data_IF_504878708482
#
_entry.id   IF_504878708482
#
_cell.length_a   1.000
_cell.length_b   1.000
_cell.length_c   1.000
_cell.angle_alpha   90.00
_cell.angle_beta   90.00
_cell.angle_gamma   90.00
#
_symmetry.space_group_name_H-M   'P 1'
#
loop_
_entity.id
_entity.type
_entity.pdbx_description
1 polymer ?
#
# COMPACT_ATOMS: atom_id res chain seq x y z
N UNK A 1 -14.02 -8.53 20.94
CA UNK A 1 -12.83 -9.24 21.51
C UNK A 1 -11.80 -9.90 21.19
N UNK A 2 -11.24 -8.77 19.74
CA UNK A 2 -9.38 -9.04 19.19
C UNK A 2 -8.76 -7.84 20.25
N UNK A 3 -9.07 -7.48 21.18
CA UNK A 3 -8.81 -6.39 21.94
C UNK A 3 -8.01 -6.75 23.03
N UNK A 4 -8.09 -7.79 23.34
CA UNK A 4 -7.44 -8.63 24.71
C UNK A 4 -6.33 -10.10 24.05
N UNK A 5 -6.16 -9.62 22.58
CA UNK A 5 -5.07 -10.64 22.03
C UNK A 5 -3.49 -9.58 22.13
N UNK A 6 -3.60 -8.47 22.31
CA UNK A 6 -2.93 -7.44 22.55
C UNK A 6 -1.98 -7.43 23.57
N UNK A 7 -2.94 -7.49 24.70
CA UNK A 7 -2.34 -7.34 26.46
C UNK A 7 -1.39 -9.00 26.62
N UNK A 8 -1.56 -9.71 26.04
CA UNK A 8 -0.35 -11.20 25.48
C UNK A 8 0.84 -10.96 25.61
N UNK A 9 1.05 -9.96 24.44
CA UNK A 9 2.24 -10.06 23.51
C UNK A 9 3.00 -8.93 24.60
N UNK A 10 2.61 -7.85 25.23
CA UNK A 10 3.28 -6.69 26.12
C UNK A 10 3.85 -6.78 27.15
N UNK A 11 3.67 -7.67 27.97
CA UNK A 11 4.71 -7.65 28.94
C UNK A 11 5.84 -8.41 28.77
N UNK A 12 6.36 -8.85 27.22
CA UNK A 12 7.69 -9.10 26.60
C UNK A 12 8.84 -7.88 26.44
N UNK A 13 8.21 -6.55 26.70
CA UNK A 13 9.16 -5.11 26.36
C UNK A 13 10.10 -5.24 27.21
N UNK A 14 10.36 -5.80 28.64
CA UNK A 14 10.76 -5.61 29.88
C UNK A 14 12.01 -6.92 29.66
N UNK A 15 12.20 -8.11 28.91
CA UNK A 15 13.56 -8.52 28.71
C UNK A 15 14.11 -8.88 27.49
N UNK A 16 15.69 -8.38 27.48
CA UNK A 16 16.17 -8.06 26.57
C UNK A 16 16.45 -9.58 26.21
N UNK A 17 15.33 -10.49 25.71
CA UNK A 17 15.49 -11.89 24.89
C UNK A 17 15.58 -11.84 23.73
N UNK A 18 17.07 -12.56 23.09
CA UNK A 18 17.83 -12.82 21.88
C UNK A 18 16.09 -13.15 20.68
N UNK A 19 15.51 -12.42 20.09
CA UNK A 19 14.54 -13.25 18.84
C UNK A 19 15.71 -13.90 17.68
N UNK A 20 15.10 -15.16 16.92
CA UNK A 20 16.11 -15.44 15.43
C UNK A 20 14.95 -15.36 14.59
N UNK A 21 15.14 -14.81 13.73
CA UNK A 21 14.52 -14.05 12.38
C UNK A 21 15.39 -14.96 11.22
N UNK A 22 14.43 -15.11 10.10
CA UNK A 22 14.52 -15.79 8.82
C UNK A 22 14.54 -14.63 7.72
N UNK A 23 14.98 -14.02 6.78
CA UNK A 23 14.73 -13.40 6.03
C UNK A 23 15.15 -14.29 4.71
N UNK A 24 13.94 -14.54 3.67
CA UNK A 24 14.43 -15.16 2.25
C UNK A 24 14.86 -14.11 1.22
N UNK A 25 15.82 -13.79 1.12
CA UNK A 25 16.44 -13.09 0.16
C UNK A 25 17.41 -13.39 -1.00
N UNK A 26 17.41 -12.85 -2.21
CA UNK A 26 18.29 -13.45 -3.26
C UNK A 26 19.59 -12.88 -3.00
N UNK A 27 20.35 -13.96 -2.36
CA UNK A 27 21.91 -13.87 -2.37
C UNK A 27 22.56 -13.20 -2.94
N UNK A 28 22.67 -13.30 -4.20
CA UNK A 28 23.17 -12.82 -5.33
C UNK A 28 23.12 -11.56 -5.41
N UNK A 29 22.14 -11.08 -4.68
CA UNK A 29 22.38 -9.13 -4.66
C UNK A 29 23.23 -8.65 -3.90
N UNK A 30 23.74 -9.50 -2.70
CA UNK A 30 24.78 -9.07 -1.61
C UNK A 30 26.67 -9.60 -2.41
N UNK A 31 26.24 -10.57 -2.62
CA UNK A 31 27.89 -11.15 -3.66
C UNK A 31 27.87 -12.24 -4.35
N UNK A 32 28.43 -12.00 -5.72
CA UNK A 32 27.72 -13.03 -6.99
C UNK A 32 28.84 -13.85 -6.55
N UNK A 33 29.80 -14.14 -5.47
CA UNK A 33 31.10 -14.89 -5.07
C UNK A 33 31.33 -14.71 -3.69
N UNK A 34 30.40 -15.89 -2.96
CA UNK A 34 30.86 -15.58 -1.77
C UNK A 34 31.96 -16.34 -0.93
N UNK A 35 32.54 -17.11 -1.90
CA UNK A 35 33.77 -17.80 -1.27
C UNK A 35 35.04 -17.35 -1.46
N UNK A 36 35.33 -16.01 -2.41
CA UNK A 36 36.61 -15.90 -2.97
C UNK A 36 37.07 -14.56 -1.67
N UNK A 37 36.55 -13.94 -1.05
CA UNK A 37 36.60 -12.65 -0.37
C UNK A 37 36.85 -12.80 0.84
N UNK A 38 37.21 -14.20 1.61
CA UNK A 38 37.65 -14.21 3.36
C UNK A 38 36.33 -13.72 4.24
N UNK A 39 35.05 -13.05 3.68
CA UNK A 39 34.22 -12.44 4.39
C UNK A 39 33.19 -13.45 4.84
N UNK A 40 33.07 -14.65 3.97
CA UNK A 40 32.22 -15.53 4.60
C UNK A 40 32.76 -16.54 5.05
N UNK A 41 32.36 -17.61 5.89
CA UNK A 41 32.23 -18.86 6.34
C UNK A 41 31.73 -19.55 6.55
N UNK A 42 32.19 -20.79 5.40
CA UNK A 42 31.34 -22.54 5.75
C UNK A 42 30.92 -22.67 7.15
N UNK A 43 30.27 -22.86 7.74
CA UNK A 43 29.98 -23.28 8.78
C UNK A 43 29.65 -25.58 8.70
N UNK A 44 30.53 -25.70 9.66
CA UNK A 44 30.34 -27.60 9.72
C UNK A 44 29.63 -27.97 10.70
N UNK A 45 28.43 -26.52 11.43
CA UNK A 45 27.46 -26.89 12.52
C UNK A 45 26.40 -25.48 12.51
N UNK A 46 25.49 -25.67 13.20
CA UNK A 46 24.84 -24.23 13.48
C UNK A 46 25.22 -23.63 14.73
N UNK A 47 25.14 -22.32 14.47
CA UNK A 47 25.45 -21.86 15.69
C UNK A 47 24.75 -21.43 16.80
N UNK A 48 23.78 -21.81 16.62
CA UNK A 48 23.29 -22.30 18.08
C UNK A 48 21.69 -22.97 17.78
N UNK A 49 20.94 -23.40 18.45
CA UNK A 49 19.96 -24.31 18.38
C UNK A 49 18.62 -23.30 18.20
N UNK A 50 18.29 -23.53 16.79
CA UNK A 50 17.10 -23.02 15.84
C UNK A 50 16.14 -23.90 15.07
N UNK A 51 15.28 -23.37 14.50
CA UNK A 51 14.09 -24.26 14.00
C UNK A 51 14.02 -23.92 12.38
N UNK A 52 14.78 -23.00 12.24
CA UNK A 52 15.52 -22.41 11.12
C UNK A 52 16.49 -23.26 10.28
N UNK A 53 17.26 -24.50 11.28
CA UNK A 53 18.46 -25.30 10.66
C UNK A 53 17.83 -26.36 11.09
N UNK A 54 18.78 -27.36 9.60
CA UNK A 54 18.18 -28.79 9.67
C UNK A 54 19.52 -29.41 9.65
N UNK A 55 19.34 -30.96 9.85
CA UNK A 55 21.44 -31.41 9.77
C UNK A 55 21.07 -31.69 8.72
N UNK A 56 22.49 -31.55 8.16
CA UNK A 56 22.72 -31.42 6.63
C UNK A 56 22.58 -30.43 5.78
N UNK A 57 21.63 -28.97 6.51
CA UNK A 57 21.75 -27.54 5.67
C UNK A 57 23.42 -27.28 5.64
N UNK A 58 23.81 -26.73 4.22
CA UNK A 58 24.52 -25.77 4.06
C UNK A 58 24.29 -24.49 4.67
N UNK A 59 25.67 -24.28 5.92
CA UNK A 59 25.37 -23.06 6.54
C UNK A 59 26.82 -21.86 6.31
N UNK A 60 26.73 -21.12 5.93
CA UNK A 60 27.28 -19.46 5.56
C UNK A 60 27.34 -18.55 6.61
N UNK A 61 28.38 -18.21 7.52
CA UNK A 61 28.48 -16.89 8.46
C UNK A 61 28.58 -15.94 7.69
N UNK A 62 27.92 -15.25 7.56
CA UNK A 62 27.73 -13.64 6.98
C UNK A 62 27.84 -12.14 7.67
N UNK A 63 28.53 -12.85 9.05
CA UNK A 63 28.18 -10.99 9.84
C UNK A 63 29.34 -10.29 9.08
N UNK A 64 30.23 -10.54 8.11
CA UNK A 64 31.10 -9.55 7.57
C UNK A 64 31.10 -9.29 6.08
N UNK A 65 30.17 -10.05 5.15
CA UNK A 65 29.52 -10.21 4.14
C UNK A 65 29.13 -8.74 3.30
N UNK A 66 28.20 -8.43 4.15
CA UNK A 66 27.25 -7.63 3.90
C UNK A 66 27.40 -6.20 4.71
N UNK A 67 27.61 -5.00 4.29
CA UNK A 67 27.91 -3.32 4.83
C UNK A 67 26.59 -3.68 5.58
N UNK A 68 26.96 -3.91 7.04
CA UNK A 68 25.45 -3.52 8.30
C UNK A 68 25.74 -2.01 8.67
N UNK A 69 24.49 -1.41 7.70
CA UNK A 69 24.98 -0.07 7.89
C UNK A 69 24.76 0.50 9.75
N UNK A 70 26.12 0.36 10.45
CA UNK A 70 25.77 1.03 11.66
C UNK A 70 25.80 3.23 11.05
N UNK A 71 25.38 3.67 11.70
CA UNK A 71 25.09 5.24 11.77
C UNK A 71 26.94 5.52 10.93
N UNK A 72 27.20 6.49 10.30
CA UNK A 72 28.22 7.20 9.98
C UNK A 72 28.49 7.67 11.06
N UNK A 73 29.76 6.82 11.83
CA UNK A 73 30.33 8.03 12.51
C UNK A 73 30.90 9.12 11.67
N UNK A 74 30.96 10.30 12.22
CA UNK A 74 31.14 11.68 11.56
C UNK A 74 32.25 11.88 11.42
N UNK A 75 33.40 11.15 11.89
CA UNK A 75 34.81 11.44 11.48
C UNK A 75 35.53 10.33 11.31
N UNK A 76 34.73 9.18 10.38
CA UNK A 76 36.00 7.89 9.99
C UNK A 76 36.24 8.53 8.32
N UNK A 77 37.30 8.85 7.71
CA UNK A 77 38.23 8.49 6.31
C UNK A 77 37.34 7.48 5.56
N UNK A 78 36.78 8.25 4.63
CA UNK A 78 36.08 7.69 3.06
C UNK A 78 36.90 6.03 2.70
N UNK A 79 38.06 5.54 2.78
CA UNK A 79 39.22 5.36 2.61
C UNK A 79 39.63 3.93 3.44
N UNK A 80 39.09 4.12 5.26
CA UNK A 80 39.53 3.15 6.15
C UNK A 80 37.93 2.19 6.09
N UNK A 81 38.51 0.89 5.46
CA UNK A 81 37.77 -0.07 5.45
C UNK A 81 36.58 -0.09 7.09
N UNK A 82 35.58 0.36 6.37
CA UNK A 82 34.09 -0.04 7.28
C UNK A 82 34.18 -1.51 8.69
N UNK A 83 34.82 -1.61 9.77
CA UNK A 83 34.76 -2.75 10.16
C UNK A 83 33.12 -2.46 10.82
N UNK A 84 32.22 -2.85 9.86
CA UNK A 84 30.82 -2.88 9.63
C UNK A 84 30.08 -4.00 10.30
N UNK A 85 30.63 -4.41 11.77
CA UNK A 85 30.42 -5.91 12.18
C UNK A 85 28.68 -6.24 12.39
N UNK A 86 28.07 -7.00 11.58
CA UNK A 86 26.88 -7.33 12.82
C UNK A 86 27.21 -7.20 14.82
N UNK A 87 26.40 -6.68 14.90
CA UNK A 87 26.05 -6.68 16.49
C UNK A 87 25.72 -7.59 17.28
N UNK A 88 24.42 -8.30 16.60
CA UNK A 88 23.77 -9.74 17.05
C UNK A 88 24.54 -11.04 17.66
N UNK A 89 24.06 -11.71 18.19
CA UNK A 89 24.45 -13.27 18.20
C UNK A 89 25.20 -13.74 17.46
N UNK A 90 24.18 -14.20 15.86
CA UNK A 90 24.89 -14.72 14.64
C UNK A 90 24.35 -14.18 13.67
N UNK A 91 24.71 -14.29 12.73
CA UNK A 91 23.81 -13.87 11.27
C UNK A 91 24.37 -14.66 10.43
N UNK A 92 23.57 -15.93 9.11
CA UNK A 92 23.81 -17.31 8.59
C UNK A 92 23.01 -17.35 7.87
N UNK A 93 23.76 -17.80 6.33
CA UNK A 93 22.95 -17.71 5.51
C UNK A 93 22.76 -19.27 5.18
N UNK A 94 21.39 -19.45 5.23
CA UNK A 94 21.62 -20.96 5.04
C UNK A 94 21.09 -21.26 3.43
N UNK A 95 21.92 -22.35 3.10
CA UNK A 95 22.01 -22.16 0.93
C UNK A 95 20.79 -22.83 0.64
N UNK A 96 20.46 -24.38 1.47
CA UNK A 96 19.32 -25.03 1.52
C UNK A 96 17.78 -24.82 1.52
N UNK A 97 17.97 -23.32 2.21
CA UNK A 97 16.22 -22.88 2.98
C UNK A 97 16.41 -21.43 1.91
N UNK A 98 17.57 -21.12 1.24
CA UNK A 98 17.65 -19.93 0.62
C UNK A 98 17.57 -18.82 1.51
N UNK A 99 17.28 -18.57 2.96
CA UNK A 99 17.27 -17.64 3.96
C UNK A 99 18.91 -17.15 4.28
N UNK A 100 18.51 -15.86 5.24
CA UNK A 100 19.18 -15.29 6.14
C UNK A 100 18.91 -15.97 7.08
N UNK A 101 19.52 -16.02 8.14
CA UNK A 101 18.62 -16.43 9.32
C UNK A 101 19.56 -15.37 10.60
N UNK A 102 19.22 -14.70 11.21
CA UNK A 102 19.99 -14.12 12.61
C UNK A 102 19.37 -14.12 13.39
N UNK A 103 20.20 -14.22 14.86
CA UNK A 103 19.69 -14.03 16.20
C UNK A 103 20.72 -12.70 16.71
N UNK A 104 19.65 -12.32 17.48
CA UNK A 104 19.73 -10.64 18.10
C UNK A 104 18.38 -10.61 19.00
N UNK A 105 19.26 -8.87 19.73
CA UNK A 105 18.02 -7.97 20.01
C UNK A 105 17.11 -7.62 18.90
N UNK A 106 15.83 -7.43 18.55
CA UNK A 106 14.95 -6.67 17.72
C UNK A 106 15.63 -5.67 17.20
N UNK A 107 16.47 -4.02 17.68
CA UNK A 107 16.73 -3.28 17.18
C UNK A 107 17.76 -4.00 16.22
N UNK A 108 18.75 -5.05 16.71
CA UNK A 108 19.95 -5.43 15.67
C UNK A 108 18.97 -5.78 14.59
N UNK A 109 18.07 -6.85 14.50
CA UNK A 109 17.42 -7.78 13.92
C UNK A 109 16.88 -6.33 12.92
N UNK A 110 16.49 -5.22 13.10
CA UNK A 110 15.60 -4.61 12.31
C UNK A 110 16.64 -3.43 11.75
N UNK A 111 17.85 -3.49 12.08
CA UNK A 111 19.03 -3.18 11.55
C UNK A 111 19.76 -4.22 10.28
N UNK A 112 19.49 -5.25 10.59
CA UNK A 112 19.35 -6.60 9.42
C UNK A 112 18.47 -5.98 8.44
N UNK A 113 17.14 -6.26 8.74
CA UNK A 113 16.99 -6.04 7.64
C UNK A 113 16.96 -4.97 6.80
N UNK A 114 16.88 -3.66 7.47
CA UNK A 114 17.35 -2.76 6.86
C UNK A 114 18.58 -2.80 5.45
N UNK A 115 19.47 -3.25 6.17
CA UNK A 115 20.74 -3.56 5.31
C UNK A 115 20.64 -4.67 4.29
N UNK A 116 19.82 -5.55 4.18
CA UNK A 116 19.44 -6.53 3.51
C UNK A 116 18.50 -6.07 2.67
N UNK A 117 18.07 -4.43 2.72
CA UNK A 117 17.08 -4.14 1.48
C UNK A 117 15.85 -4.40 1.04
N UNK A 118 15.61 -5.54 2.22
CA UNK A 118 14.63 -6.14 2.05
C UNK A 118 13.19 -5.66 1.25
N UNK A 119 12.57 -4.65 1.71
CA UNK A 119 11.71 -3.91 1.73
C UNK A 119 11.79 -2.74 0.63
N UNK A 120 13.38 -2.35 0.14
CA UNK A 120 13.92 -1.38 -0.85
C UNK A 120 14.02 -1.94 -2.17
N UNK A 121 13.86 -3.81 -2.35
CA UNK A 121 14.01 -4.22 -3.14
C UNK A 121 12.83 -3.78 -4.18
N UNK A 122 13.78 -4.08 -6.05
CA UNK A 122 12.54 -4.06 -7.05
C UNK A 122 11.61 -4.60 -6.77
N UNK A 123 10.06 -4.07 -6.09
CA UNK A 123 9.56 -4.83 -6.19
C UNK A 123 8.89 -4.54 -8.04
N UNK A 124 8.47 -5.98 -8.00
CA UNK A 124 7.01 -6.18 -9.11
C UNK A 124 5.61 -6.38 -8.86
N UNK A 125 4.84 -5.42 -8.44
CA UNK A 125 3.61 -5.54 -8.49
C UNK A 125 2.52 -6.71 -9.40
N UNK A 126 2.38 -7.75 -8.99
CA UNK A 126 1.61 -8.73 -10.32
C UNK A 126 0.00 -8.54 -9.28
N UNK A 127 -0.47 -7.93 -10.48
CA UNK A 127 -1.88 -7.46 -10.52
C UNK A 127 -2.78 -8.54 -10.88
N UNK A 128 -4.07 -9.16 -10.19
CA UNK A 128 -4.85 -9.82 -11.09
C UNK A 128 -6.52 -9.43 -10.99
N UNK A 129 -7.05 -8.95 -12.07
CA UNK A 129 -8.36 -8.82 -12.14
C UNK A 129 -9.05 -9.56 -12.60
N UNK A 130 -10.55 -9.84 -11.72
CA UNK A 130 -11.49 -10.79 -12.41
C UNK A 130 -12.87 -10.31 -12.20
N UNK A 131 -13.92 -10.19 -13.57
CA UNK A 131 -14.38 -9.91 -14.10
C UNK A 131 -15.66 -11.26 -13.74
N UNK A 132 -16.89 -11.30 -13.38
CA UNK A 132 -17.22 -12.82 -13.26
C UNK A 132 -18.86 -12.05 -13.52
N UNK A 133 -20.16 -12.57 -14.14
CA UNK A 133 -21.05 -12.49 -14.62
C UNK A 133 -21.24 -11.33 -15.70
N UNK A 134 -22.61 -10.95 -15.77
CA UNK A 134 -22.71 -10.11 -17.03
C UNK A 134 -23.64 -10.52 -18.36
N UNK A 135 -24.47 -9.85 -19.08
CA UNK A 135 -25.67 -9.86 -19.87
C UNK A 135 -24.44 -11.05 -21.22
N UNK A 136 -23.27 -11.50 -21.19
CA UNK A 136 -22.85 -11.83 -22.38
C UNK A 136 -22.80 -13.57 -22.50
N UNK A 137 -24.12 -14.12 -21.67
CA UNK A 137 -24.45 -15.56 -22.06
C UNK A 137 -23.66 -16.47 -21.17
N UNK A 138 -23.34 -16.28 -20.08
CA UNK A 138 -22.74 -17.29 -19.49
C UNK A 138 -21.98 -16.75 -17.98
N UNK A 139 -21.92 -18.01 -17.03
CA UNK A 139 -21.06 -17.48 -15.54
C UNK A 139 -19.37 -17.18 -16.32
N UNK A 140 -19.16 -16.72 -17.10
CA UNK A 140 -18.00 -16.55 -18.00
C UNK A 140 -16.99 -15.70 -17.02
N UNK A 141 -15.94 -16.22 -16.39
CA UNK A 141 -15.16 -15.86 -15.22
C UNK A 141 -14.17 -15.07 -16.70
N UNK A 142 -14.12 -13.68 -16.40
CA UNK A 142 -12.75 -13.06 -17.22
C UNK A 142 -11.72 -12.85 -16.72
N UNK A 143 -9.84 -13.55 -16.56
CA UNK A 143 -9.47 -12.84 -15.53
C UNK A 143 -7.92 -12.38 -16.26
N UNK A 144 -8.11 -11.17 -16.16
CA UNK A 144 -6.58 -10.91 -16.39
C UNK A 144 -5.50 -10.56 -15.50
N UNK A 145 -3.90 -10.84 -16.00
CA UNK A 145 -3.05 -10.66 -15.38
C UNK A 145 -2.16 -9.58 -15.33
N UNK A 146 -1.58 -8.53 -14.67
CA UNK A 146 -0.88 -7.62 -15.17
C UNK A 146 0.64 -7.83 -13.69
N UNK A 147 1.52 -7.20 -14.52
CA UNK A 147 2.88 -7.05 -13.82
C UNK A 147 3.80 -5.48 -13.91
N UNK A 148 3.61 -4.91 -12.86
CA UNK A 148 3.94 -3.77 -12.88
C UNK A 148 5.40 -3.40 -11.96
N UNK A 149 6.43 -2.58 -12.18
CA UNK A 149 6.94 -1.76 -11.36
C UNK A 149 6.27 -0.66 -10.75
N UNK A 150 6.92 -0.34 -9.62
CA UNK A 150 6.10 1.12 -8.72
C UNK A 150 5.97 2.11 -9.68
N UNK A 151 5.08 2.68 -9.57
CA UNK A 151 4.48 3.94 -10.35
C UNK A 151 4.54 3.65 -11.79
N UNK A 152 4.64 2.60 -12.27
CA UNK A 152 4.88 2.27 -14.23
C UNK A 152 3.35 1.68 -14.58
N UNK A 153 2.88 2.33 -14.95
CA UNK A 153 1.24 1.83 -15.90
C UNK A 153 1.56 0.79 -16.22
N UNK A 154 0.68 -0.46 -16.17
CA UNK A 154 0.61 -1.89 -17.06
C UNK A 154 -1.02 -1.42 -17.50
N UNK A 155 -0.80 -2.54 -18.47
CA UNK A 155 -2.43 -2.33 -19.11
C UNK A 155 -2.50 -4.03 -19.83
N UNK A 156 -3.81 -4.35 -20.13
CA UNK A 156 -3.83 -5.98 -20.26
C UNK A 156 -4.93 -6.18 -20.90
N UNK A 157 -5.79 -6.98 -21.89
CA UNK A 157 -6.36 -6.87 -22.84
C UNK A 157 -7.20 -8.56 -23.01
N UNK A 158 -8.43 -8.74 -23.21
CA UNK A 158 -8.45 -9.98 -23.42
C UNK A 158 -10.74 -9.71 -23.62
N UNK A 159 -10.45 -10.55 -24.51
CA UNK A 159 -12.21 -10.58 -24.84
C UNK A 159 -13.32 -9.49 -24.72
N UNK A 160 -12.97 -8.56 -25.14
CA UNK A 160 -13.22 -6.64 -24.83
C UNK A 160 -13.25 -6.77 -23.32
N UNK A 161 -12.26 -7.46 -22.37
CA UNK A 161 -12.51 -6.63 -21.05
C UNK A 161 -10.97 -5.95 -20.78
N UNK A 162 -10.65 -4.95 -21.01
CA UNK A 162 -9.60 -4.09 -20.65
C UNK A 162 -9.24 -3.60 -19.67
N UNK A 163 -7.96 -3.65 -19.24
CA UNK A 163 -7.68 -3.11 -17.54
C UNK A 163 -6.57 -2.30 -17.77
N UNK A 164 -6.22 -0.83 -17.30
CA UNK A 164 -4.86 -0.25 -17.29
C UNK A 164 -4.87 -0.16 -15.70
N UNK A 165 -3.86 -0.46 -15.16
CA UNK A 165 -3.01 -0.33 -13.84
C UNK A 165 -1.81 0.01 -13.45
N UNK A 166 -1.65 0.89 -12.65
CA UNK A 166 -1.11 1.88 -11.40
C UNK A 166 -0.79 1.66 -10.48
N UNK A 167 0.04 0.79 -9.74
CA UNK A 167 0.41 0.08 -8.28
C UNK A 167 1.96 0.98 -7.29
N UNK A 168 1.03 1.61 -6.64
CA UNK A 168 2.11 2.42 -5.31
C UNK A 168 2.34 1.49 -4.53
N UNK A 169 3.70 1.31 -4.45
CA UNK A 169 3.59 0.35 -2.90
C UNK A 169 3.90 1.15 -1.65
N UNK A 170 2.57 1.22 -1.21
CA UNK A 170 2.60 1.92 0.08
C UNK A 170 2.59 1.31 1.21
N UNK A 171 2.87 1.96 2.64
CA UNK A 171 3.23 1.34 3.52
C UNK A 171 2.86 0.16 4.24
N UNK A 172 3.96 -1.27 4.30
CA UNK A 172 3.86 -2.22 4.85
C UNK A 172 2.57 -3.03 4.62
N UNK A 173 2.92 -4.21 3.25
CA UNK A 173 1.97 -4.93 2.98
C UNK A 173 0.59 -3.89 2.32
N UNK A 174 0.55 -3.18 1.90
CA UNK A 174 -0.52 -1.66 1.20
C UNK A 174 -0.57 -1.07 -0.11
N UNK A 175 -0.95 -1.89 -1.04
CA UNK A 175 -0.69 -1.24 -2.42
C UNK A 175 -2.08 0.02 -2.84
N UNK A 176 -1.40 1.22 -2.97
CA UNK A 176 -2.01 2.25 -3.84
C UNK A 176 -2.61 1.69 -5.10
N UNK A 177 -3.49 1.60 -5.60
CA UNK A 177 -3.57 1.21 -6.89
C UNK A 177 -4.79 1.61 -7.86
N UNK A 178 -4.08 2.67 -8.86
CA UNK A 178 -4.83 3.31 -9.60
C UNK A 178 -5.28 2.76 -10.87
N UNK A 179 -6.47 2.23 -11.09
CA UNK A 179 -6.78 1.23 -12.18
C UNK A 179 -7.88 2.20 -12.91
N UNK A 180 -8.40 1.37 -14.28
CA UNK A 180 -9.38 1.75 -14.72
C UNK A 180 -9.54 0.36 -15.88
N UNK A 181 -10.87 -0.19 -15.69
CA UNK A 181 -11.46 -1.27 -16.45
C UNK A 181 -12.39 -1.12 -17.28
N UNK A 182 -12.67 -1.34 -18.45
CA UNK A 182 -13.85 -1.96 -19.38
C UNK A 182 -13.77 -2.84 -20.06
N UNK A 183 -15.29 -3.04 -20.25
CA UNK A 183 -15.75 -4.31 -20.24
C UNK A 183 -17.54 -4.36 -21.75
N UNK A 184 -17.52 -5.35 -22.18
CA UNK A 184 -19.02 -5.10 -22.81
C UNK A 184 -20.20 -5.31 -21.96
N UNK A 185 -21.26 -4.12 -22.62
CA UNK A 185 -22.33 -4.52 -21.34
C UNK A 185 -23.28 -5.69 -21.79
N UNK A 186 -23.31 -7.03 -22.72
CA UNK A 186 -24.05 -7.65 -23.23
C UNK A 186 -25.06 -6.94 -24.55
N UNK A 187 -25.46 -5.62 -24.52
CA UNK A 187 -25.76 -5.33 -25.71
C UNK A 187 -24.72 -4.22 -26.43
N UNK A 188 -25.61 -4.71 -28.12
CA UNK A 188 -24.92 -4.05 -29.15
C UNK A 188 -23.85 -2.91 -28.72
N UNK A 189 -23.00 -2.22 -29.02
CA UNK A 189 -22.37 -1.11 -28.63
C UNK A 189 -22.27 -0.84 -27.35
N UNK A 190 -22.77 -0.95 -26.35
CA UNK A 190 -22.64 -0.94 -24.84
C UNK A 190 -21.89 -1.37 -24.19
N UNK A 191 -20.85 -0.72 -23.20
CA UNK A 191 -19.79 -0.92 -22.72
C UNK A 191 -19.87 -0.63 -21.29
N UNK A 192 -19.74 -0.91 -19.65
CA UNK A 192 -19.35 -0.90 -18.85
C UNK A 192 -17.40 0.02 -18.98
N UNK A 193 -17.89 1.08 -18.00
CA UNK A 193 -16.14 1.98 -17.34
C UNK A 193 -16.03 2.00 -16.07
N UNK A 194 -15.13 1.46 -15.28
CA UNK A 194 -14.82 1.93 -14.07
C UNK A 194 -13.46 2.09 -13.70
N UNK A 195 -13.40 3.51 -12.65
CA UNK A 195 -11.74 4.08 -12.45
C UNK A 195 -12.26 4.31 -11.15
N UNK A 196 -11.46 4.34 -10.48
CA UNK A 196 -10.82 4.48 -9.02
C UNK A 196 -9.32 4.56 -8.14
N UNK A 197 -9.04 5.13 -7.42
CA UNK A 197 -7.84 4.63 -6.70
C UNK A 197 -8.36 3.56 -5.48
N UNK A 198 -7.65 3.35 -5.30
CA UNK A 198 -7.91 1.91 -4.06
C UNK A 198 -6.82 1.56 -3.45
N UNK A 199 -6.48 1.27 -1.99
CA UNK A 199 -5.59 0.83 -1.10
C UNK A 199 -5.89 -0.94 -1.01
N UNK A 200 -4.84 -1.58 -1.72
CA UNK A 200 -4.92 -3.04 -1.54
C UNK A 200 -3.78 -3.91 -0.67
N UNK A 201 -4.46 -4.29 0.29
CA UNK A 201 -3.72 -5.59 1.08
C UNK A 201 -3.45 -6.45 -0.14
N UNK A 202 -1.70 -6.59 0.31
CA UNK A 202 -0.64 -7.62 -0.64
C UNK A 202 -1.97 -9.73 -0.37
N UNK A 203 -1.87 -9.87 -1.80
CA UNK A 203 -2.35 -11.49 -1.72
C UNK A 203 -3.57 -11.35 -1.56
N UNK A 204 -4.79 -9.74 -0.91
CA UNK A 204 -6.00 -10.83 -0.72
C UNK A 204 -6.65 -9.85 -1.90
N UNK A 205 -7.94 -10.55 -1.92
CA UNK A 205 -9.11 -10.02 -2.84
C UNK A 205 -10.41 -9.10 -2.35
N UNK A 206 -10.06 -8.43 -3.59
CA UNK A 206 -11.28 -7.51 -2.80
C UNK A 206 -12.43 -6.91 -4.16
N UNK A 207 -13.42 -6.43 -3.84
CA UNK A 207 -14.41 -5.76 -4.56
C UNK A 207 -14.00 -4.88 -4.98
N UNK A 208 -13.82 -4.16 -6.24
CA UNK A 208 -14.16 -2.83 -6.72
C UNK A 208 -14.80 -2.55 -7.56
N UNK A 209 -15.50 -3.48 -8.20
CA UNK A 209 -16.99 -2.61 -8.22
C UNK A 209 -17.99 -3.88 -8.73
N UNK A 210 -19.44 -3.44 -9.03
CA UNK A 210 -20.27 -4.40 -9.35
C UNK A 210 -21.80 -3.37 -9.59
N UNK A 211 -22.48 -4.23 -10.41
CA UNK A 211 -23.59 -3.69 -11.13
C UNK A 211 -24.54 -4.16 -11.67
N UNK A 212 -25.74 -3.82 -12.09
CA UNK A 212 -26.46 -4.96 -12.70
C UNK A 212 -27.77 -5.37 -11.93
N UNK A 213 -28.20 -5.98 -12.50
CA UNK A 213 -30.00 -6.90 -11.76
C UNK A 213 -29.99 -8.02 -12.57
N UNK A 214 -30.24 -9.11 -11.37
CA UNK A 214 -30.45 -10.55 -11.91
C UNK A 214 -29.37 -11.37 -12.58
N UNK A 215 -29.87 -11.67 -14.03
CA UNK A 215 -29.07 -12.72 -15.11
C UNK A 215 -27.94 -11.39 -15.50
N UNK A 216 -28.31 -10.26 -15.48
CA UNK A 216 -26.77 -9.45 -16.12
C UNK A 216 -26.16 -9.05 -15.01
N UNK A 217 -26.30 -9.01 -13.68
CA UNK A 217 -25.54 -8.64 -12.44
C UNK A 217 -23.83 -9.37 -12.81
N UNK A 218 -22.94 -8.03 -12.16
CA UNK A 218 -21.45 -8.43 -12.69
C UNK A 218 -20.92 -8.11 -11.53
N UNK A 219 -20.09 -8.33 -11.32
CA UNK A 219 -18.19 -7.98 -10.07
C UNK A 219 -17.46 -8.03 -10.65
N UNK A 220 -16.93 -7.13 -10.39
CA UNK A 220 -15.15 -6.75 -11.01
C UNK A 220 -14.12 -7.06 -9.56
N UNK A 221 -13.50 -8.10 -9.07
CA UNK A 221 -12.47 -7.94 -7.75
C UNK A 221 -11.32 -7.77 -9.08
N UNK A 222 -10.51 -7.20 -7.68
CA UNK A 222 -9.07 -7.11 -7.62
C UNK A 222 -7.90 -7.52 -6.54
N UNK A 223 -7.06 -8.26 -7.05
CA UNK A 223 -5.95 -8.29 -5.49
C UNK A 223 -4.36 -7.91 -6.31
N UNK A 224 -3.94 -7.28 -5.33
CA UNK A 224 -2.09 -7.41 -5.44
C UNK A 224 -1.20 -8.33 -5.09
N UNK A 225 -0.27 -8.55 -5.75
CA UNK A 225 1.14 -9.06 -4.78
C UNK A 225 2.11 -8.59 -5.03
N UNK A 226 3.22 -8.63 -4.17
CA UNK A 226 3.98 -8.01 -4.18
C UNK A 226 5.03 -8.81 -4.07
N UNK A 227 6.06 -8.91 -5.03
CA UNK A 227 6.98 -9.87 -4.58
C UNK A 227 8.68 -9.16 -5.37
N UNK A 228 9.57 -9.93 -4.84
CA UNK A 228 10.70 -9.44 -5.68
C UNK A 228 10.97 -9.93 -7.15
N UNK A 229 11.90 -9.18 -7.83
CA UNK A 229 12.28 -9.53 -9.35
C UNK A 229 12.40 -11.32 -9.21
N UNK A 230 12.53 -11.79 -8.21
CA UNK A 230 12.90 -13.28 -8.31
C UNK A 230 11.56 -13.82 -7.94
N UNK A 231 10.60 -13.21 -8.14
CA UNK A 231 9.10 -13.95 -7.47
C UNK A 231 9.27 -14.63 -5.93
N UNK A 232 9.62 -13.76 -4.87
CA UNK A 232 9.76 -14.10 -3.78
C UNK A 232 7.91 -12.90 -3.06
N UNK A 233 7.22 -13.61 -2.64
CA UNK A 233 6.21 -12.47 -2.22
C UNK A 233 6.67 -11.68 -0.76
N UNK A 234 6.50 -10.80 -0.56
CA UNK A 234 6.27 -10.01 0.63
C UNK A 234 5.69 -10.77 1.61
N UNK A 235 4.99 -11.36 1.62
CA UNK A 235 4.30 -11.85 2.75
C UNK A 235 4.85 -13.06 3.21
N UNK A 236 6.31 -13.69 2.29
CA UNK A 236 6.66 -15.43 2.57
C UNK A 236 8.32 -14.82 2.59
N UNK A 237 8.48 -13.60 3.10
CA UNK A 237 9.84 -13.30 2.79
C UNK A 237 10.75 -12.92 4.44
N UNK A 238 9.67 -13.12 5.21
CA UNK A 238 10.12 -12.97 6.58
C UNK A 238 9.66 -13.95 7.58
N UNK A 239 10.25 -14.53 8.29
CA UNK A 239 9.66 -15.43 9.50
C UNK A 239 10.67 -14.98 10.77
N UNK A 240 9.60 -15.70 11.57
CA UNK A 240 10.01 -15.58 13.01
C UNK A 240 10.25 -16.86 13.84
N UNK A 241 11.10 -17.34 14.48
CA UNK A 241 11.12 -18.07 15.42
C UNK A 241 10.41 -18.13 16.90
N UNK A 242 9.63 -18.57 17.26
CA UNK A 242 9.03 -18.33 18.77
C UNK A 242 9.08 -19.66 19.51
N UNK A 243 9.13 -19.55 20.99
CA UNK A 243 9.24 -20.39 21.71
C UNK A 243 9.24 -21.66 21.17
N UNK A 244 10.30 -22.72 22.00
CA UNK A 244 9.36 -23.60 21.12
C UNK A 244 10.04 -24.01 19.91
N UNK A 245 10.96 -23.77 19.52
CA UNK A 245 11.59 -24.05 18.25
C UNK A 245 10.51 -23.97 16.74
N UNK A 246 9.30 -23.10 17.10
CA UNK A 246 8.55 -22.79 16.03
C UNK A 246 8.25 -21.71 15.51
N UNK A 247 8.59 -22.15 13.66
CA UNK A 247 8.98 -20.76 12.72
C UNK A 247 7.58 -20.36 12.20
N UNK A 248 7.14 -19.20 11.94
CA UNK A 248 5.75 -18.67 11.68
C UNK A 248 6.33 -17.74 10.74
N UNK A 249 5.58 -16.69 9.90
CA UNK A 249 5.23 -15.64 9.18
C UNK A 249 5.40 -14.51 9.87
N UNK A 250 6.30 -13.73 10.10
CA UNK A 250 6.38 -12.59 10.73
C UNK A 250 5.21 -11.95 10.77
N UNK A 251 4.55 -11.89 11.98
CA UNK A 251 2.99 -11.42 12.05
C UNK A 251 3.31 -10.13 11.73
N UNK A 252 1.87 -9.77 10.47
CA UNK A 252 2.05 -8.14 10.43
C UNK A 252 1.72 -7.73 11.87
N UNK A 253 3.11 -6.44 11.72
CA UNK A 253 3.32 -5.63 13.06
C UNK A 253 2.66 -4.30 12.72
N UNK A 254 1.59 -3.89 14.27
CA UNK A 254 1.27 -2.64 13.76
C UNK A 254 2.41 -1.06 13.28
N UNK A 255 3.55 -1.46 12.95
CA UNK A 255 4.83 -1.20 12.33
C UNK A 255 4.05 -1.05 11.07
N UNK A 256 2.90 -1.61 10.68
CA UNK A 256 2.39 -1.86 8.88
C UNK A 256 2.52 -0.24 8.76
N UNK A 257 2.07 0.93 9.59
CA UNK A 257 1.87 2.33 9.06
C UNK A 257 3.19 3.03 9.51
N UNK A 258 4.21 2.11 9.45
CA UNK A 258 5.23 3.34 9.48
C UNK A 258 5.54 4.23 8.55
N UNK A 259 5.76 5.16 8.99
CA UNK A 259 6.15 6.39 7.22
C UNK A 259 7.56 6.36 7.09
N UNK A 260 8.16 6.40 6.05
CA UNK A 260 9.38 5.90 5.54
C UNK A 260 10.13 7.50 5.81
N UNK A 261 11.04 6.87 6.38
CA UNK A 261 11.95 8.83 7.30
C UNK A 261 13.45 7.92 7.20
N UNK A 262 14.27 9.00 6.29
CA UNK A 262 15.11 8.59 5.99
C UNK A 262 16.19 10.28 6.77
N UNK A 263 17.59 9.66 7.08
CA UNK A 263 17.80 10.99 7.52
C UNK A 263 18.33 11.84 6.27
N UNK A 264 18.49 12.73 6.13
CA UNK A 264 19.35 13.45 5.16
C UNK A 264 20.11 14.87 5.81
N UNK A 265 21.47 14.19 5.96
CA UNK A 265 22.34 15.18 6.78
C UNK A 265 22.29 14.96 8.46
N UNK A 266 22.78 15.99 9.28
CA UNK A 266 22.83 15.93 10.28
C UNK A 266 21.01 16.32 11.05
N UNK A 267 20.66 17.24 10.47
CA UNK A 267 19.58 17.91 11.24
C UNK A 267 18.19 17.83 10.65
N UNK A 268 18.16 17.23 9.61
CA UNK A 268 16.90 16.76 8.48
C UNK A 268 16.42 15.65 8.31
N UNK A 269 15.33 15.56 7.93
CA UNK A 269 15.15 13.55 7.52
C UNK A 269 13.89 14.08 6.65
N UNK A 270 14.31 13.19 5.51
CA UNK A 270 13.18 13.00 4.87
C UNK A 270 11.73 12.09 5.32
N UNK A 271 10.44 12.71 5.53
CA UNK A 271 9.10 11.78 5.45
C UNK A 271 8.20 11.46 4.72
N UNK A 272 8.02 10.24 4.21
CA UNK A 272 6.61 9.92 3.49
C UNK A 272 5.36 9.16 3.89
N UNK A 273 4.72 10.08 3.86
CA UNK A 273 3.00 10.00 4.59
C UNK A 273 2.24 9.19 3.39
N UNK A 274 1.59 8.44 3.73
CA UNK A 274 0.05 8.39 3.15
C UNK A 274 -0.73 8.85 3.99
N UNK A 275 -1.49 9.82 2.80
CA UNK A 275 -2.54 10.59 3.21
C UNK A 275 -3.76 10.51 2.31
N UNK A 276 -4.97 11.17 2.54
CA UNK A 276 -6.12 11.71 1.50
C UNK A 276 -5.49 13.65 1.20
N UNK A 277 -6.15 13.72 0.59
CA UNK A 277 -6.20 15.03 0.06
C UNK A 277 -7.13 16.33 0.42
N UNK A 278 -7.58 16.11 1.31
CA UNK A 278 -8.90 16.55 2.26
C UNK A 278 -7.86 17.65 3.34
N UNK A 279 -6.37 17.20 3.71
CA UNK A 279 -6.28 18.83 4.11
C UNK A 279 -5.15 20.10 3.47
N UNK A 280 -5.47 19.73 2.25
CA UNK A 280 -5.16 20.62 1.41
C UNK A 280 -5.83 21.39 1.39
N UNK A 281 -6.05 22.82 1.73
CA UNK A 281 -6.55 24.08 2.21
C UNK A 281 -6.35 24.69 0.73
N UNK A 282 -6.68 24.79 -0.05
CA UNK A 282 -5.80 25.65 -1.46
C UNK A 282 -7.03 25.41 -2.54
N UNK A 283 -8.24 26.49 -3.10
CA UNK A 283 -8.36 26.48 -4.06
C UNK A 283 -7.95 26.41 -5.10
N UNK A 284 -6.82 26.96 -5.71
CA UNK A 284 -5.76 26.54 -6.33
C UNK A 284 -4.21 26.68 -6.40
N UNK A 285 -4.17 25.44 -6.69
CA UNK A 285 -3.06 24.22 -5.93
C UNK A 285 -1.91 24.93 -6.57
N UNK A 286 -1.01 25.54 -5.99
CA UNK A 286 0.71 25.68 -6.62
C UNK A 286 1.32 24.89 -6.50
N UNK A 287 2.04 24.10 -8.13
CA UNK A 287 2.69 22.86 -8.12
C UNK A 287 4.16 23.47 -7.94
N UNK A 288 5.12 22.32 -7.07
CA UNK A 288 6.71 22.86 -6.61
C UNK A 288 7.01 21.54 -7.42
N UNK A 289 8.39 21.65 -8.01
CA UNK A 289 9.19 20.28 -8.61
C UNK A 289 10.13 20.13 -6.88
N UNK A 290 9.68 18.90 -6.65
CA UNK A 290 10.38 17.91 -4.86
C UNK A 290 12.02 17.85 -5.40
N UNK A 291 12.30 18.51 -4.33
CA UNK A 291 13.74 18.28 -4.33
C UNK A 291 14.03 17.03 -4.95
N UNK A 292 16.05 16.94 -5.49
CA UNK A 292 16.22 15.39 -5.78
C UNK A 292 16.17 14.35 -4.86
N UNK A 293 16.77 14.80 -3.59
CA UNK A 293 16.11 13.95 -2.02
C UNK A 293 15.01 12.75 -2.54
N UNK A 294 14.11 13.58 -3.46
CA UNK A 294 12.81 12.81 -3.25
C UNK A 294 11.88 11.81 -4.49
N UNK A 295 13.30 12.21 -5.31
CA UNK A 295 12.74 11.59 -6.55
C UNK A 295 12.55 10.16 -6.76
N UNK A 296 13.21 9.06 -5.61
CA UNK A 296 12.77 8.17 -5.76
C UNK A 296 10.87 8.06 -5.55
N UNK A 297 10.40 8.62 -4.56
CA UNK A 297 9.11 8.34 -4.52
C UNK A 297 8.12 9.18 -4.98
N UNK A 298 8.16 10.21 -6.42
CA UNK A 298 7.62 11.33 -6.88
C UNK A 298 8.78 11.39 -8.21
N UNK A 299 7.70 11.45 -9.53
CA UNK A 299 7.88 11.28 -10.52
C UNK A 299 7.62 13.07 -11.47
N UNK A 300 7.31 13.77 -11.14
CA UNK A 300 6.94 14.76 -11.79
C UNK A 300 6.61 15.76 -10.30
N UNK A 301 5.88 17.29 -10.43
CA UNK A 301 5.86 18.25 -9.52
C UNK A 301 4.69 17.81 -8.77
N UNK A 302 4.59 18.23 -7.44
CA UNK A 302 3.84 17.70 -6.78
C UNK A 302 2.88 19.42 -6.24
N UNK A 303 1.85 19.21 -5.76
CA UNK A 303 0.71 20.24 -4.92
C UNK A 303 1.98 20.86 -3.21
N UNK A 304 2.00 22.08 -3.33
CA UNK A 304 3.02 22.66 -2.55
C UNK A 304 2.04 22.53 -1.11
N UNK A 305 2.71 21.58 -0.15
CA UNK A 305 1.91 21.23 0.97
C UNK A 305 2.22 22.58 2.50
N UNK A 306 3.26 23.27 2.25
CA UNK A 306 3.23 23.80 3.08
C UNK A 306 2.26 24.85 3.94
N UNK A 307 1.74 25.73 3.46
CA UNK A 307 0.73 26.52 3.83
C UNK A 307 -0.43 25.76 4.56
N UNK A 308 -0.77 24.28 3.66
CA UNK A 308 -1.81 23.83 4.28
C UNK A 308 -1.22 23.07 5.52
N UNK A 309 0.00 22.43 6.12
CA UNK A 309 0.19 21.87 6.95
C UNK A 309 0.89 23.67 8.15
N UNK A 310 0.85 24.51 7.46
CA UNK A 310 1.24 25.39 8.66
C UNK A 310 -0.65 26.05 9.17
N UNK A 311 -1.46 25.68 8.43
CA UNK A 311 -2.99 25.99 9.00
C UNK A 311 -3.13 24.95 10.28
N UNK A 312 -2.35 23.53 9.88
CA UNK A 312 -2.58 22.46 10.86
C UNK A 312 -1.41 22.71 12.15
N UNK A 313 -0.50 23.46 12.33
CA UNK A 313 0.41 23.91 13.11
C UNK A 313 1.82 23.11 13.39
N UNK A 314 1.57 22.77 11.77
CA UNK A 314 3.54 22.25 11.62
C UNK A 314 4.49 23.23 11.04
N UNK A 315 5.28 23.39 11.30
CA UNK A 315 6.13 24.50 10.36
C UNK A 315 7.29 24.35 9.86
N UNK A 316 6.95 24.47 8.39
CA UNK A 316 8.16 24.37 7.14
C UNK A 316 8.90 25.69 6.92
N UNK A 317 9.28 26.50 8.09
CA UNK A 317 9.67 27.67 7.78
C UNK A 317 11.41 27.84 7.96
N UNK A 318 11.86 27.10 8.06
CA UNK A 318 13.54 26.93 7.85
C UNK A 318 13.69 26.44 6.56
N UNK A 319 15.42 26.66 6.74
CA UNK A 319 15.62 26.75 5.01
C UNK A 319 16.16 24.98 4.88
N UNK A 320 16.09 24.51 3.61
CA UNK A 320 16.17 23.19 3.56
C UNK A 320 14.77 22.28 3.82
N UNK A 321 13.63 22.94 4.26
CA UNK A 321 12.21 21.94 4.84
C UNK A 321 11.46 22.08 3.62
N UNK A 322 10.65 20.81 3.25
CA UNK A 322 9.77 20.70 2.24
C UNK A 322 8.70 20.52 2.63
N UNK A 323 8.06 20.62 2.01
CA UNK A 323 6.10 19.81 2.06
C UNK A 323 5.69 19.84 0.56
N UNK A 324 5.16 18.51 -0.03
CA UNK A 324 4.57 18.64 -1.08
C UNK A 324 4.24 17.20 -1.50
N UNK A 325 2.45 17.06 -1.76
CA UNK A 325 1.48 16.83 -1.66
C UNK A 325 1.54 15.74 -3.09
N UNK A 326 2.05 14.36 -3.48
CA UNK A 326 1.64 14.16 -5.04
C UNK A 326 0.32 13.11 -5.08
N UNK A 327 -0.92 14.34 -5.72
CA UNK A 327 -1.30 13.45 -5.89
C UNK A 327 -2.24 12.22 -6.25
N UNK A 328 -1.28 11.68 -7.17
CA UNK A 328 -1.39 10.65 -8.16
C UNK A 328 -0.97 9.28 -6.80
N UNK A 329 0.25 9.53 -6.12
CA UNK A 329 0.25 8.54 -5.48
C UNK A 329 -0.35 8.31 -4.29
N UNK A 330 -0.67 9.59 -3.69
CA UNK A 330 -1.56 10.09 -2.53
C UNK A 330 -0.81 10.30 -1.40
N UNK A 331 0.38 11.09 -1.55
CA UNK A 331 1.52 10.85 -0.69
C UNK A 331 1.82 12.32 -0.20
N UNK A 332 2.08 12.93 1.00
CA UNK A 332 2.73 13.65 1.84
C UNK A 332 4.07 13.70 1.64
N UNK A 333 5.21 14.03 1.14
CA UNK A 333 6.78 14.08 1.04
C UNK A 333 6.99 15.23 1.68
N UNK A 334 7.85 15.03 2.73
CA UNK A 334 8.05 16.36 4.05
C UNK A 334 9.42 15.89 3.52
N UNK A 335 10.96 17.41 3.98
CA UNK A 335 11.77 16.77 4.67
C UNK A 335 11.79 18.04 5.52
N UNK A 336 11.95 17.57 6.87
CA UNK A 336 11.97 18.49 8.26
C UNK A 336 12.89 17.94 9.37
N UNK A 337 12.76 19.00 10.55
CA UNK A 337 13.87 18.20 11.21
C UNK A 337 12.68 16.83 12.50
N UNK A 338 13.61 15.97 12.99
CA UNK A 338 13.28 14.89 13.36
C UNK A 338 11.97 15.31 14.78
N UNK A 339 11.29 16.53 15.29
CA UNK A 339 10.39 16.89 15.97
C UNK A 339 9.00 17.13 14.89
N UNK A 340 9.34 17.86 13.97
CA UNK A 340 8.33 18.13 12.74
C UNK A 340 8.14 16.77 12.26
N UNK A 341 8.86 15.65 11.84
CA UNK A 341 8.67 14.78 11.45
C UNK A 341 7.98 13.46 12.28
N UNK A 342 8.21 13.60 13.83
CA UNK A 342 7.41 13.03 15.09
C UNK A 342 5.74 13.66 14.73
N UNK A 343 5.51 14.67 14.65
CA UNK A 343 3.90 15.36 15.09
C UNK A 343 3.33 15.00 13.35
N UNK A 344 4.11 14.56 12.25
CA UNK A 344 3.46 14.61 11.09
C UNK A 344 2.72 12.72 11.41
N UNK A 345 3.94 12.18 12.12
CA UNK A 345 3.44 10.70 12.50
C UNK A 345 2.15 10.81 12.94
N UNK A 346 2.26 11.31 13.88
CA UNK A 346 0.98 11.13 14.88
C UNK A 346 0.03 11.84 14.18
N UNK A 347 -0.05 12.69 13.26
CA UNK A 347 -1.08 13.40 12.44
C UNK A 347 -1.31 12.25 11.33
N UNK A 348 -0.63 11.98 10.39
CA UNK A 348 -0.86 10.90 8.81
C UNK A 348 -1.11 9.61 9.38
N UNK A 349 -0.08 9.21 10.23
CA UNK A 349 -0.02 7.38 10.26
C UNK A 349 -1.46 7.28 11.56
N UNK A 350 -1.07 7.83 12.95
CA UNK A 350 -1.81 7.17 13.96
C UNK A 350 -2.87 8.09 14.29
N UNK A 351 -3.49 8.37 13.28
CA UNK A 351 -4.93 9.57 13.42
C UNK A 351 -5.99 9.09 12.18
N UNK A 352 -6.77 9.83 12.12
CA UNK A 352 -7.96 10.21 11.25
C UNK A 352 -7.37 10.09 9.48
N UNK A 353 -6.39 10.53 9.50
CA UNK A 353 -5.83 10.97 8.31
C UNK A 353 -5.41 10.09 7.02
N UNK A 354 -5.20 8.82 7.94
CA UNK A 354 -4.66 7.81 6.72
C UNK A 354 -5.31 7.63 6.32
N UNK A 355 -4.98 7.37 4.90
CA UNK A 355 -5.88 6.64 3.88
C UNK A 355 -6.63 5.48 3.86
N UNK A 356 -7.93 5.19 4.27
CA UNK A 356 -9.09 4.30 4.35
C UNK A 356 -10.21 4.23 3.44
N UNK A 357 -10.62 2.87 3.08
CA UNK A 357 -11.36 2.38 1.80
C UNK A 357 -12.68 2.29 1.97
N UNK A 358 -13.53 2.96 1.20
CA UNK A 358 -14.74 2.66 0.94
C UNK A 358 -15.35 1.79 0.31
N UNK A 359 -16.44 1.41 0.44
CA UNK A 359 -17.35 0.93 -0.35
C UNK A 359 -18.74 1.51 -0.61
N UNK A 360 -18.78 2.27 -1.66
CA UNK A 360 -20.24 3.26 -2.01
C UNK A 360 -21.06 2.66 -2.93
N UNK A 361 -22.54 2.03 -2.82
CA UNK A 361 -23.14 1.96 -3.32
C UNK A 361 -24.81 2.65 -3.28
N UNK A 362 -24.98 2.35 -4.63
CA UNK A 362 -26.71 2.46 -4.84
C UNK A 362 -27.40 1.79 -4.95
N UNK A 363 -28.82 1.89 -5.04
CA UNK A 363 -29.73 1.18 -5.27
C UNK A 363 -30.36 1.45 -6.72
N UNK A 364 -29.87 2.47 -7.53
CA UNK A 364 -30.27 3.03 -8.75
C UNK A 364 -29.37 1.75 -9.86
N UNK A 365 -29.94 0.80 -10.08
CA UNK A 365 -29.84 -0.80 -10.83
C UNK A 365 -28.08 -1.01 -9.81
N UNK A 366 -28.48 -1.33 -8.68
CA UNK A 366 -27.34 -2.06 -7.84
C UNK A 366 -25.92 -1.52 -8.33
N UNK A 367 -25.89 -0.71 -8.61
CA UNK A 367 -24.53 -0.14 -9.14
C UNK A 367 -23.50 -0.34 -7.84
N UNK A 368 -22.32 -0.03 -7.72
CA UNK A 368 -21.50 0.15 -6.58
C UNK A 368 -19.92 0.07 -7.18
N UNK A 369 -18.93 0.85 -6.15
CA UNK A 369 -17.69 1.31 -6.49
C UNK A 369 -16.69 1.43 -4.68
N UNK A 370 -15.66 0.98 -5.03
CA UNK A 370 -14.58 1.25 -4.12
C UNK A 370 -13.83 2.65 -4.30
N UNK A 371 -13.52 2.74 -3.43
CA UNK A 371 -12.95 4.02 -3.43
C UNK A 371 -11.87 4.33 -2.22
N UNK A 372 -10.69 5.23 -2.42
CA UNK A 372 -9.66 5.51 -1.51
C UNK A 372 -10.13 6.71 -0.98
N UNK A 373 -10.50 7.22 -0.10
CA UNK A 373 -10.79 8.63 0.55
C UNK A 373 -10.00 9.37 -0.04
N UNK A 374 -10.53 10.69 -0.30
CA UNK A 374 -9.70 11.85 -1.22
C UNK A 374 -9.93 12.10 -2.33
N UNK A 375 -9.97 10.73 -2.75
CA UNK A 375 -10.24 10.07 -4.11
C UNK A 375 -11.47 9.71 -5.36
N UNK A 376 -11.44 10.26 -6.30
CA UNK A 376 -12.49 10.03 -7.39
C UNK A 376 -12.76 8.93 -7.56
N UNK A 377 -13.84 8.16 -7.82
CA UNK A 377 -14.00 6.69 -8.24
C UNK A 377 -15.27 6.86 -9.12
N UNK A 378 -15.18 6.70 -10.58
CA UNK A 378 -16.52 6.66 -11.11
C UNK A 378 -16.52 5.17 -12.40
N UNK A 379 -17.87 4.77 -12.21
CA UNK A 379 -18.54 3.74 -12.55
C UNK A 379 -19.40 4.21 -13.67
N UNK A 380 -19.33 3.99 -14.99
CA UNK A 380 -20.42 4.46 -16.41
C UNK A 380 -20.65 3.48 -17.06
N UNK A 381 -21.69 3.58 -17.53
CA UNK A 381 -22.27 3.04 -19.07
C UNK A 381 -22.56 3.83 -20.10
N UNK A 382 -21.65 3.32 -20.97
CA UNK A 382 -21.36 4.28 -21.95
C UNK A 382 -22.25 2.94 -23.20
N UNK A 383 -23.33 3.99 -24.51
CA UNK A 383 -23.26 3.05 -25.92
C UNK A 383 -23.06 3.64 -27.13
N UNK A 384 -22.45 3.62 -27.74
CA UNK A 384 -22.32 4.07 -29.16
C UNK A 384 -21.25 5.27 -28.90
N UNK A 385 -20.43 5.49 -27.29
CA UNK A 385 -19.67 6.63 -26.92
C UNK A 385 -20.49 6.95 -26.27
N UNK A 386 -21.85 7.16 -26.39
CA UNK A 386 -22.59 7.85 -24.97
C UNK A 386 -22.80 7.72 -24.23
N UNK A 387 -22.39 8.46 -22.74
CA UNK A 387 -22.42 8.03 -21.69
C UNK A 387 -24.24 7.91 -21.01
N UNK A 388 -24.69 6.62 -20.81
CA UNK A 388 -26.09 6.72 -20.41
C UNK A 388 -26.36 6.67 -18.79
N UNK A 389 -25.18 6.04 -18.16
CA UNK A 389 -25.28 6.08 -16.65
C UNK A 389 -23.91 6.28 -16.47
N UNK A 390 -24.02 7.07 -14.78
CA UNK A 390 -22.87 7.59 -14.73
C UNK A 390 -23.45 7.46 -12.90
N UNK A 391 -21.98 6.96 -12.13
CA UNK A 391 -21.74 7.31 -10.78
C UNK A 391 -20.98 7.27 -10.45
N UNK A 392 -20.29 8.63 -9.88
CA UNK A 392 -19.30 9.33 -9.60
C UNK A 392 -19.23 9.75 -7.81
N UNK A 393 -18.50 9.47 -7.27
CA UNK A 393 -17.84 9.69 -5.61
C UNK A 393 -16.94 9.77 -5.75
N UNK A 394 -16.82 11.08 -4.66
CA UNK A 394 -15.30 11.27 -3.73
C UNK A 394 -15.65 11.44 -2.20
N UNK A 395 -14.99 10.54 -2.01
CA UNK A 395 -15.26 10.48 0.02
C UNK A 395 -14.18 10.78 0.66
N UNK A 396 -14.19 11.68 1.45
CA UNK A 396 -13.55 12.31 2.28
C UNK A 396 -13.36 12.04 3.61
N UNK A 397 -12.53 11.62 4.92
CA UNK A 397 -13.04 11.54 6.27
C UNK A 397 -13.71 12.31 7.00
N UNK A 398 -14.81 12.51 7.36
CA UNK A 398 -15.58 13.43 8.75
C UNK A 398 -14.99 13.03 9.87
N UNK A 399 -15.54 12.22 10.32
CA UNK A 399 -15.48 11.20 11.91
C UNK A 399 -15.47 10.30 11.63
N UNK A 400 -15.16 9.38 12.71
CA UNK A 400 -14.87 8.12 13.11
C UNK A 400 -15.99 7.28 12.34
N UNK A 401 -17.49 8.13 12.36
CA UNK A 401 -18.79 7.75 11.84
C UNK A 401 -19.46 8.22 10.94
N UNK A 402 -19.10 9.21 10.35
CA UNK A 402 -19.07 10.21 9.47
C UNK A 402 -18.18 10.28 8.35
N UNK A 403 -18.75 10.37 6.83
CA UNK A 403 -17.73 10.38 5.55
C UNK A 403 -18.54 11.95 5.12
N UNK A 404 -17.49 12.42 4.43
CA UNK A 404 -18.12 13.62 3.59
C UNK A 404 -18.75 13.12 2.49
N UNK A 405 -19.06 12.86 1.58
CA UNK A 405 -18.89 12.65 0.06
C UNK A 405 -19.58 13.68 -0.56
N UNK A 406 -18.81 13.72 -1.93
CA UNK A 406 -19.11 14.06 -2.99
C UNK A 406 -19.86 13.46 -4.11
N UNK A 407 -20.75 13.66 -4.86
CA UNK A 407 -21.12 12.85 -5.80
C UNK A 407 -21.49 13.63 -7.16
N UNK A 408 -21.59 12.53 -7.85
CA UNK A 408 -21.86 12.91 -9.46
C UNK A 408 -22.66 11.89 -10.60
N UNK A 409 -24.43 12.04 -10.51
CA UNK A 409 -25.41 10.91 -11.08
C UNK A 409 -26.07 11.24 -12.20
N UNK A 410 -26.06 10.31 -13.05
CA UNK A 410 -27.48 10.19 -13.94
C UNK A 410 -28.04 9.69 -13.58
N UNK A 411 -29.45 10.72 -13.63
CA UNK A 411 -30.70 10.23 -13.11
C UNK A 411 -31.56 9.93 -14.05
N UNK A 412 -31.36 10.59 -15.37
CA UNK A 412 -31.81 10.36 -16.69
C UNK A 412 -30.90 10.96 -17.93
N UNK A 413 -31.05 10.34 -19.56
CA UNK A 413 -29.81 10.75 -19.94
C UNK A 413 -29.25 12.26 -19.97
N UNK A 414 -29.79 13.26 -19.69
CA UNK A 414 -29.63 14.77 -19.89
C UNK A 414 -29.84 15.16 -18.54
N UNK A 415 -30.20 14.58 -17.61
CA UNK A 415 -30.32 14.86 -16.23
C UNK A 415 -29.08 14.39 -15.39
N UNK A 416 -28.44 15.16 -14.78
CA UNK A 416 -27.22 15.16 -14.18
C UNK A 416 -27.75 15.39 -12.67
N UNK A 417 -27.40 14.88 -11.13
CA UNK A 417 -27.75 15.16 -10.15
C UNK A 417 -26.30 15.02 -9.53
N UNK A 418 -25.88 16.43 -8.98
CA UNK A 418 -24.43 16.37 -8.42
C UNK A 418 -24.93 17.60 -6.93
N UNK A 419 -24.46 16.96 -5.71
CA UNK A 419 -24.02 16.95 -4.46
C UNK A 419 -23.14 16.98 -3.65
N UNK A 420 -22.57 17.34 -2.55
CA UNK A 420 -22.03 17.16 -1.21
C UNK A 420 -22.76 16.92 -0.37
N UNK A 421 -22.52 15.46 0.60
CA UNK A 421 -23.09 15.88 2.38
C UNK A 421 -22.32 14.90 3.38
N UNK A 422 -22.50 14.67 4.28
CA UNK A 422 -22.29 14.10 5.35
C UNK A 422 -23.10 12.91 5.81
N UNK A 423 -22.21 11.63 5.72
CA UNK A 423 -23.13 10.65 5.72
C UNK A 423 -22.62 9.51 6.45
N UNK A 424 -24.14 8.81 7.87
CA UNK A 424 -23.43 8.13 8.30
C UNK A 424 -23.19 6.81 8.25
N UNK A 425 -21.51 6.42 8.25
CA UNK A 425 -20.87 4.73 7.80
C UNK A 425 -22.12 3.83 8.21
N UNK A 426 -22.13 2.97 7.45
CA UNK A 426 -23.03 1.57 7.07
C UNK A 426 -24.89 1.46 7.39
N UNK A 427 -24.94 3.00 7.21
CA UNK A 427 -26.13 3.55 6.87
C UNK A 427 -27.08 3.97 6.06
N UNK A 428 -28.01 3.22 5.17
CA UNK A 428 -28.65 3.60 3.65
C UNK A 428 -28.93 4.90 3.92
N UNK A 429 -28.56 5.78 3.43
CA UNK A 429 -29.42 7.22 3.12
C UNK A 429 -29.84 7.61 1.59
N UNK A 430 -30.86 8.48 1.81
CA UNK A 430 -31.47 9.05 0.57
C UNK A 430 -31.02 9.84 0.08
N UNK A 431 -30.00 10.13 -0.99
CA UNK A 431 -29.89 11.52 -1.42
C UNK A 431 -30.79 11.93 -1.85
N UNK A 432 -31.30 11.98 -2.89
CA UNK A 432 -32.52 12.12 -3.89
C UNK A 432 -33.71 11.37 -3.81
N UNK A 433 -34.78 12.31 -3.95
CA UNK A 433 -36.15 11.24 -5.03
C UNK A 433 -36.35 11.95 -6.31
N UNK A 434 -36.93 10.72 -7.03
CA UNK A 434 -37.03 10.80 -8.34
C UNK A 434 -37.90 10.39 -8.96
N UNK A 435 -38.38 10.57 -10.03
CA UNK A 435 -39.87 9.94 -10.39
C UNK A 435 -39.68 8.87 -11.57
N UNK A 436 -39.63 7.99 -11.60
CA UNK A 436 -39.14 6.79 -12.66
C UNK A 436 -40.33 6.05 -13.26
N UNK A 437 -40.63 6.18 -14.42
CA UNK A 437 -42.05 5.16 -15.10
C UNK A 437 -42.87 5.99 -13.92
N UNK A 438 -43.64 6.61 -13.19
CA UNK A 438 -44.93 7.17 -12.79
C UNK A 438 -44.43 6.47 -11.51
N UNK A 439 -43.23 6.04 -10.96
CA UNK A 439 -43.06 5.61 -9.12
C UNK A 439 -41.72 7.05 -8.89
N UNK A 440 -42.39 7.38 -7.52
CA UNK A 440 -41.38 7.75 -6.74
C UNK A 440 -40.33 6.71 -6.42
N UNK A 441 -38.86 6.56 -6.40
CA UNK A 441 -37.88 6.18 -6.56
C UNK A 441 -37.14 6.38 -5.64
N UNK A 442 -36.45 6.92 -4.00
CA UNK A 442 -35.29 7.31 -3.26
C UNK A 442 -33.89 6.68 -4.07
N UNK A 443 -33.40 7.40 -4.10
CA UNK A 443 -32.34 6.94 -4.36
C UNK A 443 -31.13 6.79 -3.15
N UNK A 444 -30.47 6.04 -2.49
CA UNK A 444 -29.95 5.72 -1.67
C UNK A 444 -28.55 5.39 -1.96
N UNK A 445 -27.52 6.12 -0.88
CA UNK A 445 -26.26 5.83 -1.08
C UNK A 445 -25.68 4.95 0.63
N UNK A 446 -24.74 3.83 0.12
CA UNK A 446 -24.81 3.36 1.28
C UNK A 446 -23.02 3.36 1.46
N UNK A 447 -22.23 4.12 2.17
CA UNK A 447 -20.53 4.30 2.64
C UNK A 447 -20.26 2.99 3.48
N UNK A 448 -19.82 2.05 3.12
CA UNK A 448 -19.20 1.37 4.61
C UNK A 448 -17.74 1.24 4.44
N UNK A 449 -17.58 0.71 5.28
CA UNK A 449 -15.90 0.78 5.67
C UNK A 449 -15.57 -1.04 5.16
N UNK A 450 -15.01 -0.42 3.80
CA UNK A 450 -14.41 -1.74 3.21
C UNK A 450 -13.22 -2.42 4.17
N UNK A 451 -12.96 -3.16 5.13
CA UNK A 451 -12.50 -3.97 5.97
C UNK A 451 -13.04 -5.36 5.70
N UNK A 452 -13.00 -6.07 4.72
CA UNK A 452 -13.76 -7.50 4.03
C UNK A 452 -13.30 -8.34 5.18
N UNK A 453 -14.89 -8.81 5.87
CA UNK A 453 -14.76 -9.58 7.19
C UNK A 453 -16.03 -9.98 6.77
#
# INVERSE_FOLDING_TARGET
MFRILLLILVPFLGIANALTVGWKVPIEQFNPDLTTNGRVRKLDRPPGESAFFKAGDELWEISKAVEWRGEPRTNQDPFEESDAIWQGDWIVWNASSRMIVARGTFVELKEAEKSLGFEEGLSVMKMRFELSGGAAGGDERRVLSLSSSNGKKAKAESHGFQVSAEPYAGQSASTDLIWSASWPAGEEDSSWKAEATVVLKDGQEFLLARGGEGQGAWKLTGSVVRQTIDGIRSSESRWVELPKQQVMPWPPGHEEFAPVRRPLGESLQIGVYSGAADFLYQEDPVLVEPPAALAEWVTGPVIDARESLEILGFLFLREGFFAGFDVKSGRLLTIADAQQQEMLQDDFVDSPRAPFRLWAETNLEAGGITCRSGQKASLFRSRKGEIQQLFEIEATEGDDRIVDVRYAIQIAPDEKATGGMSLIKEKPQALAKFLRSGKETDFTLTIRDHWGR
#
